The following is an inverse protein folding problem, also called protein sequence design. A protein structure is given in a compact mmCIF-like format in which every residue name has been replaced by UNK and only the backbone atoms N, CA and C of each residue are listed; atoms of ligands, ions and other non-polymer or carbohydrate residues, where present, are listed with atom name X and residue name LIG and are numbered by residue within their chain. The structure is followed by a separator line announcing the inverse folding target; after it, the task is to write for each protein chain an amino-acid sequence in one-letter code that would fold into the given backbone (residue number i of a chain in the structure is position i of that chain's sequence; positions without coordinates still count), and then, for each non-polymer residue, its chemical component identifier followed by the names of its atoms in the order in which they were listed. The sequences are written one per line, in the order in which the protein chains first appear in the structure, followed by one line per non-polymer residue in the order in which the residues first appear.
data_IF_924605037475
#
_entry.id   IF_924605037475
#
_cell.length_a   1.000
_cell.length_b   1.000
_cell.length_c   1.000
_cell.angle_alpha   90.00
_cell.angle_beta   90.00
_cell.angle_gamma   90.00
#
_symmetry.space_group_name_H-M   'P 1'
#
loop_
_entity.id
_entity.type
_entity.pdbx_description
1 polymer ?
#
# COMPACT_ATOMS: atom_id res chain seq x y z
N UNK A 1 0.24 -2.01 16.85
CA UNK A 1 -0.16 -0.31 16.27
C UNK A 1 1.04 -0.39 15.19
N UNK A 2 0.97 0.87 15.04
CA UNK A 2 2.42 0.77 13.62
C UNK A 2 3.76 0.79 14.36
N UNK A 3 4.14 1.00 15.43
CA UNK A 3 4.87 1.09 16.38
C UNK A 3 5.87 -0.49 16.46
N UNK A 4 4.82 -1.51 16.51
CA UNK A 4 4.93 -2.96 16.55
C UNK A 4 5.50 -3.42 15.05
N UNK A 5 5.13 -2.78 14.05
CA UNK A 5 5.11 -3.40 12.69
C UNK A 5 6.47 -2.69 12.15
N UNK A 6 7.14 -1.40 12.65
CA UNK A 6 8.65 -1.06 12.78
C UNK A 6 9.38 -1.59 13.53
N UNK A 7 9.22 -1.23 14.98
CA UNK A 7 10.46 -2.00 16.04
C UNK A 7 9.94 -3.55 16.50
N UNK A 8 9.20 -4.08 16.38
CA UNK A 8 8.66 -5.54 16.53
C UNK A 8 9.17 -6.34 14.81
N UNK A 9 8.42 -6.31 13.90
CA UNK A 9 8.49 -7.42 13.13
C UNK A 9 9.30 -6.69 12.16
N UNK A 10 9.75 -5.62 11.34
CA UNK A 10 10.34 -5.05 11.02
C UNK A 10 11.92 -5.33 10.80
N UNK A 11 12.45 -4.78 12.61
CA UNK A 11 13.66 -4.79 13.27
C UNK A 11 13.96 -6.31 13.23
N UNK A 12 12.91 -7.03 13.67
CA UNK A 12 13.13 -8.88 13.99
C UNK A 12 13.79 -9.14 12.89
N UNK A 13 12.70 -9.04 11.69
CA UNK A 13 13.43 -9.11 10.53
C UNK A 13 14.81 -9.23 10.01
N UNK A 14 15.38 -7.62 10.17
CA UNK A 14 16.39 -7.06 9.77
C UNK A 14 17.64 -7.49 10.26
N UNK A 15 17.55 -7.86 11.73
CA UNK A 15 18.06 -8.68 13.18
C UNK A 15 18.45 -10.24 12.42
N UNK A 16 17.49 -11.10 12.36
CA UNK A 16 17.59 -12.30 11.77
C UNK A 16 18.47 -12.18 10.43
N UNK A 17 18.06 -11.63 9.49
CA UNK A 17 19.18 -11.50 7.94
C UNK A 17 20.43 -10.98 7.99
N UNK A 18 20.56 -10.11 9.21
CA UNK A 18 21.87 -9.63 9.68
C UNK A 18 22.78 -10.25 10.17
N UNK A 19 22.55 -11.37 11.03
CA UNK A 19 22.57 -12.47 11.90
C UNK A 19 23.14 -13.62 11.03
N UNK A 20 22.24 -13.79 10.06
CA UNK A 20 22.55 -14.77 9.24
C UNK A 20 23.36 -14.56 7.64
N UNK A 21 23.63 -13.64 7.32
CA UNK A 21 24.13 -13.20 6.75
C UNK A 21 25.47 -12.65 6.66
N UNK A 22 25.95 -12.63 8.00
CA UNK A 22 27.42 -11.92 8.50
C UNK A 22 27.05 -10.66 8.03
N UNK A 23 26.47 -9.72 8.15
CA UNK A 23 26.17 -8.46 7.59
C UNK A 23 25.65 -7.07 8.49
N UNK A 24 26.23 -6.40 9.21
CA UNK A 24 25.67 -5.36 9.56
C UNK A 24 24.72 -4.51 9.25
N UNK A 25 24.21 -4.42 8.23
CA UNK A 25 22.80 -3.01 7.66
C UNK A 25 22.71 -4.32 6.16
N UNK A 26 21.22 -4.17 5.85
CA UNK A 26 20.52 -4.76 4.34
C UNK A 26 20.49 -3.73 3.66
N UNK A 27 20.42 -4.25 2.43
CA UNK A 27 19.22 -3.56 1.54
C UNK A 27 17.80 -3.56 1.56
N UNK A 28 17.06 -2.33 1.67
CA UNK A 28 15.86 -2.63 1.91
C UNK A 28 14.80 -1.94 0.93
N UNK A 29 14.16 -2.93 0.41
CA UNK A 29 12.68 -2.15 -0.66
C UNK A 29 11.55 -2.11 -0.28
N UNK A 30 11.17 -1.13 -0.21
CA UNK A 30 9.52 -1.10 0.54
C UNK A 30 8.73 -0.74 -0.76
N UNK A 31 7.45 -1.11 -0.97
CA UNK A 31 6.36 -0.91 -2.09
C UNK A 31 5.06 -0.56 -1.38
N UNK A 32 4.63 0.82 -1.83
CA UNK A 32 2.83 1.10 -1.10
C UNK A 32 3.06 1.50 0.10
N UNK A 33 2.16 0.76 1.32
CA UNK A 33 2.38 1.07 2.49
C UNK A 33 3.87 0.58 3.46
N UNK A 34 3.77 -0.62 2.42
CA UNK A 34 5.22 -0.99 2.63
C UNK A 34 6.91 -0.18 2.85
N UNK A 35 6.55 0.94 1.68
CA UNK A 35 7.85 1.88 1.44
C UNK A 35 7.30 2.68 2.68
N UNK A 36 6.28 3.25 2.88
CA UNK A 36 5.88 4.22 4.11
C UNK A 36 6.66 3.82 5.53
N UNK A 37 6.56 2.20 5.79
CA UNK A 37 6.93 1.43 6.78
C UNK A 37 8.40 1.87 6.85
N UNK A 38 8.98 1.29 5.45
CA UNK A 38 10.55 1.24 5.38
C UNK A 38 11.84 2.70 6.06
N UNK A 39 10.18 3.92 5.10
CA UNK A 39 11.01 4.82 5.71
C UNK A 39 11.23 5.44 7.03
N UNK A 40 10.42 5.10 7.90
CA UNK A 40 9.94 4.79 9.15
C UNK A 40 11.37 4.08 9.89
N UNK A 41 11.11 2.70 9.91
CA UNK A 41 12.53 2.14 9.91
C UNK A 41 13.63 2.51 9.82
N UNK A 42 13.72 3.07 8.40
CA UNK A 42 15.77 3.47 8.44
C UNK A 42 16.03 5.04 8.85
N UNK A 43 14.57 5.76 9.27
CA UNK A 43 14.66 6.86 10.18
C UNK A 43 15.05 6.51 11.66
N UNK A 44 14.71 5.58 12.28
CA UNK A 44 14.57 4.92 13.46
C UNK A 44 15.93 4.25 13.56
N UNK A 45 16.19 3.44 12.75
CA UNK A 45 17.53 2.52 12.71
C UNK A 45 18.73 2.38 11.48
N UNK A 46 19.18 3.80 11.21
CA UNK A 46 19.56 3.86 10.11
C UNK A 46 21.48 3.20 9.61
N UNK A 47 21.40 2.81 10.89
CA UNK A 47 22.65 1.95 11.24
C UNK A 47 22.52 0.77 10.28
N UNK A 48 20.66 0.26 10.28
CA UNK A 48 20.91 -1.40 9.77
C UNK A 48 20.64 -1.11 8.14
N UNK A 49 20.31 0.05 8.13
CA UNK A 49 20.23 0.09 6.78
C UNK A 49 20.78 0.90 5.62
N UNK A 50 21.45 0.16 4.65
CA UNK A 50 22.44 0.30 3.78
C UNK A 50 22.38 0.86 2.54
N UNK A 51 21.31 0.72 2.03
CA UNK A 51 20.22 1.35 1.02
C UNK A 51 18.42 1.20 1.36
N UNK A 52 17.96 2.09 0.93
CA UNK A 52 16.61 2.46 0.88
C UNK A 52 16.00 2.60 -0.57
N UNK A 53 15.50 1.41 -0.88
CA UNK A 53 14.01 1.62 -2.19
C UNK A 53 12.61 2.26 -1.82
N UNK A 54 12.33 2.83 -2.01
CA UNK A 54 10.84 3.01 -1.96
C UNK A 54 10.01 2.98 -3.63
N UNK A 55 8.98 2.17 -3.60
CA UNK A 55 8.03 2.05 -4.99
C UNK A 55 6.47 2.68 -4.70
N UNK A 56 6.16 3.11 -5.27
CA UNK A 56 4.68 4.38 -5.31
C UNK A 56 4.51 4.28 -3.72
N UNK A 57 5.24 4.99 -2.93
CA UNK A 57 5.38 5.19 -1.46
C UNK A 57 4.40 6.56 -1.14
N UNK A 58 3.86 6.14 -0.26
CA UNK A 58 2.79 7.52 0.06
C UNK A 58 3.62 8.02 1.32
N UNK A 59 4.00 9.37 0.85
CA UNK A 59 4.71 10.32 2.01
C UNK A 59 3.74 11.13 2.42
N UNK A 60 2.99 12.17 2.32
CA UNK A 60 2.22 12.85 2.47
C UNK A 60 0.68 12.44 2.32
N UNK A 61 0.28 11.88 3.22
CA UNK A 61 -1.16 12.45 3.24
C UNK A 61 -2.67 13.17 3.51
N UNK A 62 -1.58 14.80 3.42
CA UNK A 62 -2.42 15.95 3.83
C UNK A 62 -2.45 16.66 2.39
N UNK A 63 -2.51 16.08 1.39
CA UNK A 63 -3.07 16.54 0.43
C UNK A 63 -4.09 16.52 0.12
N UNK A 64 -4.82 18.16 -0.40
CA UNK A 64 -6.23 18.70 -0.33
C UNK A 64 -6.89 17.78 -1.61
N UNK A 65 -6.31 16.75 -2.61
CA UNK A 65 -7.03 16.09 -3.55
C UNK A 65 -6.84 14.40 -3.15
N UNK A 66 -6.34 14.57 -1.93
CA UNK A 66 -6.35 12.91 -1.28
C UNK A 66 -7.89 12.69 -0.99
N UNK A 67 -8.48 11.86 -1.57
CA UNK A 67 -9.88 11.65 -1.01
C UNK A 67 -10.30 10.55 0.15
N UNK A 68 -8.91 9.91 -0.19
CA UNK A 68 -9.05 8.76 0.86
C UNK A 68 -8.95 9.41 2.12
N UNK A 69 -7.32 10.25 2.50
CA UNK A 69 -7.24 10.56 3.61
C UNK A 69 -8.22 11.71 4.14
N UNK A 70 -9.45 12.29 3.33
CA UNK A 70 -10.50 13.16 3.49
C UNK A 70 -11.70 12.07 3.99
N UNK A 71 -12.02 11.11 3.80
CA UNK A 71 -12.79 10.38 4.05
C UNK A 71 -12.20 9.51 6.04
N UNK A 72 -10.85 9.12 6.10
CA UNK A 72 -10.36 8.87 6.72
C UNK A 72 -10.58 9.41 7.89
N UNK A 73 -10.51 11.15 8.00
CA UNK A 73 -10.92 11.89 8.46
C UNK A 73 -12.25 11.97 9.45
N UNK A 74 -12.98 11.34 8.43
CA UNK A 74 -14.50 11.55 8.99
C UNK A 74 -15.09 9.87 9.49
N UNK A 75 -14.16 9.20 9.24
CA UNK A 75 -15.01 7.74 9.66
C UNK A 75 -13.74 7.65 11.54
N UNK A 76 -15.24 7.61 12.43
CA UNK A 76 -15.17 6.90 13.37
C UNK A 76 -14.76 5.65 13.66
N UNK A 77 -13.60 5.45 13.61
CA UNK A 77 -12.91 3.62 13.47
C UNK A 77 -13.06 2.67 14.44
N UNK A 78 -12.85 3.13 15.84
CA UNK A 78 -13.58 2.81 17.04
C UNK A 78 -14.87 1.72 16.51
N UNK A 79 -15.45 2.81 16.38
CA UNK A 79 -17.35 2.29 15.77
C UNK A 79 -17.32 1.24 14.69
N UNK A 80 -16.38 1.50 13.98
CA UNK A 80 -16.64 1.05 12.75
C UNK A 80 -15.71 -0.43 12.67
N UNK A 81 -14.48 -0.64 13.80
CA UNK A 81 -14.10 -1.88 14.06
C UNK A 81 -14.79 -2.37 14.94
N UNK A 82 -15.70 -2.18 16.13
CA UNK A 82 -16.72 -2.55 16.88
C UNK A 82 -18.06 -3.65 16.23
N UNK A 83 -18.40 -2.55 15.01
CA UNK A 83 -19.67 -3.07 14.52
C UNK A 83 -19.29 -4.28 13.31
N UNK A 84 -18.13 -3.73 12.61
CA UNK A 84 -17.84 -4.41 11.23
C UNK A 84 -16.70 -5.87 11.63
N UNK A 85 -15.87 -5.94 12.86
CA UNK A 85 -14.37 -6.42 13.09
C UNK A 85 -13.53 -5.97 12.14
N UNK A 86 -13.65 -6.90 11.30
CA UNK A 86 -12.44 -6.34 9.84
C UNK A 86 -13.42 -5.68 8.97
N UNK A 87 -12.30 -5.15 8.46
CA UNK A 87 -13.37 -4.09 7.23
C UNK A 87 -13.85 -5.70 5.71
N UNK A 88 -15.12 -5.23 5.67
CA UNK A 88 -15.32 -6.31 4.38
C UNK A 88 -14.83 -5.46 3.04
N UNK A 89 -13.89 -6.81 2.47
CA UNK A 89 -13.88 -6.51 1.06
C UNK A 89 -14.53 -5.92 -0.35
N UNK A 90 -15.83 -6.34 0.05
CA UNK A 90 -16.51 -5.17 -0.99
C UNK A 90 -16.86 -3.73 -0.49
N UNK A 91 -16.48 -3.89 0.88
CA UNK A 91 -16.43 -2.07 0.98
C UNK A 91 -15.26 -1.84 0.74
N UNK A 92 -13.98 -2.86 0.77
CA UNK A 92 -12.31 -1.56 0.98
C UNK A 92 -12.65 -1.31 -0.92
N UNK A 93 -12.95 -2.75 -1.85
CA UNK A 93 -13.27 -2.20 -3.48
C UNK A 93 -14.35 -1.38 -3.50
N UNK A 94 -15.69 -1.17 -2.96
CA UNK A 94 -16.28 -0.54 -3.49
C UNK A 94 -15.56 1.51 -3.58
N UNK A 95 -15.10 1.71 -2.10
CA UNK A 95 -14.04 2.92 -1.94
C UNK A 95 -13.42 3.13 -3.06
N UNK A 96 -12.59 1.94 -3.67
CA UNK A 96 -11.26 2.06 -4.43
C UNK A 96 -11.90 2.44 -5.66
N UNK A 97 -12.76 1.87 -6.06
CA UNK A 97 -13.75 2.22 -7.23
C UNK A 97 -14.34 3.38 -7.63
N UNK A 98 -14.77 4.12 -6.21
CA UNK A 98 -15.43 5.53 -6.02
C UNK A 98 -14.46 6.67 -6.06
N UNK A 99 -12.77 6.23 -5.85
CA UNK A 99 -11.95 7.00 -6.50
C UNK A 99 -12.00 7.64 -7.73
N UNK A 100 -12.11 6.75 -8.44
CA UNK A 100 -12.45 7.27 -10.31
C UNK A 100 -13.51 6.26 -10.54
N UNK A 101 -14.82 6.48 -10.59
CA UNK A 101 -15.47 5.70 -11.24
C UNK A 101 -15.89 5.58 -12.27
N UNK A 102 -15.77 6.73 -13.27
CA UNK A 102 -15.67 6.66 -14.08
C UNK A 102 -14.86 5.92 -15.06
N UNK A 103 -13.62 6.14 -14.85
CA UNK A 103 -12.59 5.71 -15.65
C UNK A 103 -12.64 4.12 -15.17
N UNK A 104 -13.05 3.72 -13.90
CA UNK A 104 -12.50 2.21 -13.54
C UNK A 104 -13.83 1.13 -13.95
N UNK A 105 -14.97 1.57 -13.83
CA UNK A 105 -16.17 1.52 -14.04
C UNK A 105 -16.61 1.24 -15.87
N UNK A 106 -16.05 2.39 -16.31
CA UNK A 106 -16.70 2.72 -17.45
C UNK A 106 -15.39 2.65 -18.98
N UNK A 107 -14.83 3.35 -18.09
CA UNK A 107 -13.68 3.50 -19.51
C UNK A 107 -13.27 2.12 -19.66
N UNK A 108 -12.78 1.23 -18.83
CA UNK A 108 -12.54 -0.21 -18.89
C UNK A 108 -13.04 -0.84 -19.90
N UNK A 109 -14.62 -1.18 -19.59
CA UNK A 109 -15.78 -1.34 -20.79
C UNK A 109 -15.61 -0.78 -22.25
N UNK A 110 -15.61 0.44 -21.74
CA UNK A 110 -15.55 1.02 -23.14
C UNK A 110 -14.33 0.54 -24.20
N UNK A 111 -13.20 0.92 -23.41
CA UNK A 111 -11.83 0.35 -24.10
C UNK A 111 -11.96 -1.60 -24.62
N UNK A 112 -12.59 -1.95 -24.07
CA UNK A 112 -13.07 -3.65 -24.17
C UNK A 112 -13.49 -3.50 -25.80
N UNK A 113 -14.43 -2.76 -26.14
CA UNK A 113 -14.95 -2.54 -27.28
C UNK A 113 -13.88 -1.90 -28.08
N UNK A 114 -13.20 -1.49 -28.43
CA UNK A 114 -12.07 -0.69 -29.37
C UNK A 114 -11.07 -1.98 -29.62
N UNK A 115 -11.24 -3.19 -29.01
CA UNK A 115 -10.02 -4.55 -29.00
C UNK A 115 -10.93 -6.03 -29.51
N UNK A 116 -12.67 -5.51 -29.78
CA UNK A 116 -13.08 -7.35 -29.70
C UNK A 116 -12.49 -7.58 -31.33
N UNK A 117 -11.85 -6.92 -31.91
CA UNK A 117 -11.45 -7.60 -33.29
C UNK A 117 -9.64 -7.63 -32.90
N UNK A 118 -9.61 -8.01 -31.81
CA UNK A 118 -7.59 -7.92 -31.72
C UNK A 118 -7.45 -9.42 -30.55
N UNK A 119 -7.84 -10.58 -31.14
CA UNK A 119 -8.17 -11.92 -29.93
C UNK A 119 -6.48 -11.88 -28.87
N UNK A 120 -5.55 -11.12 -29.29
CA UNK A 120 -4.22 -11.13 -28.31
C UNK A 120 -4.84 -9.94 -26.90
N UNK A 121 -4.96 -8.82 -27.78
CA UNK A 121 -5.62 -7.98 -26.85
C UNK A 121 -6.57 -8.07 -25.44
N UNK A 122 -7.39 -9.07 -26.19
CA UNK A 122 -8.58 -9.35 -25.37
C UNK A 122 -7.93 -10.53 -24.26
N UNK A 123 -7.33 -11.52 -25.10
CA UNK A 123 -6.34 -12.17 -23.78
C UNK A 123 -5.58 -11.08 -22.97
N UNK A 124 -5.12 -10.51 -23.26
CA UNK A 124 -4.24 -9.27 -21.82
C UNK A 124 -5.39 -9.06 -21.41
N UNK A 125 -6.64 -8.32 -21.52
CA UNK A 125 -7.99 -7.84 -20.76
C UNK A 125 -8.81 -8.66 -19.99
N UNK A 126 -8.14 -10.11 -20.21
CA UNK A 126 -9.42 -10.73 -19.21
C UNK A 126 -8.36 -11.29 -17.97
#
# INVERSE_FOLDING_TARGET
MLDDYINRFIDGAVDHLCERSGLEAINLLGICQGGAFSLCYASLHPEKVKNLITMVTPVDFHTPDNMLSNWTQEIDVDLMVDTLGNVPADMMNSSYLMLKPFRLHLQKYVGLIDILDDKAAIEDFL
#
